data_IF_383350246488
#
_entry.id   IF_383350246488
#
_cell.length_a   1.000
_cell.length_b   1.000
_cell.length_c   1.000
_cell.angle_alpha   90.00
_cell.angle_beta   90.00
_cell.angle_gamma   90.00
#
_symmetry.space_group_name_H-M   'P 1'
#
loop_
_entity.id
_entity.type
_entity.pdbx_description
1 polymer ?
#
# COMPACT_ATOMS: atom_id res chain seq x y z
N UNK A 1 -13.62 -10.64 8.92
CA UNK A 1 -12.86 -9.59 8.80
C UNK A 1 -14.03 -8.52 8.57
N UNK A 2 -14.23 -7.32 9.43
CA UNK A 2 -14.89 -6.38 9.85
C UNK A 2 -15.47 -5.50 8.16
N UNK A 3 -16.58 -5.56 8.13
CA UNK A 3 -16.91 -4.50 6.71
C UNK A 3 -16.20 -3.20 6.16
N UNK A 4 -16.16 -2.20 7.92
CA UNK A 4 -15.25 -0.76 7.60
C UNK A 4 -13.97 -1.05 7.00
N UNK A 5 -13.09 -2.56 7.76
CA UNK A 5 -12.13 -2.68 7.30
C UNK A 5 -11.69 -3.00 5.46
N UNK A 6 -12.82 -3.72 5.06
CA UNK A 6 -13.17 -3.91 3.99
C UNK A 6 -13.24 -2.44 2.71
N UNK A 7 -13.66 -1.62 3.47
CA UNK A 7 -13.96 -0.54 3.04
C UNK A 7 -12.72 0.22 2.55
N UNK A 8 -11.87 0.04 3.71
CA UNK A 8 -10.24 0.79 4.25
C UNK A 8 -9.68 0.38 3.33
N UNK A 9 -9.58 -1.42 2.78
CA UNK A 9 -8.71 -1.96 1.82
C UNK A 9 -8.96 -1.52 0.79
N UNK A 10 -10.05 -1.46 0.11
CA UNK A 10 -10.53 -1.38 -1.73
C UNK A 10 -9.96 0.37 -1.45
N UNK A 11 -10.39 0.95 -0.64
CA UNK A 11 -9.95 2.21 -0.99
C UNK A 11 -8.34 2.80 -0.93
N UNK A 12 -7.98 1.98 -0.33
CA UNK A 12 -6.38 1.72 -0.35
C UNK A 12 -5.43 1.02 -1.48
N UNK A 13 -6.49 0.45 -1.93
CA UNK A 13 -5.82 -0.65 -3.19
C UNK A 13 -6.06 0.11 -4.27
N UNK A 14 -6.99 0.54 -4.27
CA UNK A 14 -7.99 1.18 -5.28
C UNK A 14 -6.74 2.86 -6.05
N UNK A 15 -5.65 3.35 -4.74
CA UNK A 15 -4.86 4.73 -5.14
C UNK A 15 -4.19 4.43 -6.40
N UNK A 16 -4.40 5.75 -7.32
CA UNK A 16 -3.51 5.97 -8.21
C UNK A 16 -2.37 5.56 -8.29
N UNK A 17 -1.25 5.76 -6.87
CA UNK A 17 -0.21 5.86 -7.16
C UNK A 17 0.20 4.07 -6.91
N UNK A 18 -0.80 2.95 -6.25
CA UNK A 18 -0.71 1.34 -6.55
C UNK A 18 -0.98 1.02 -7.95
N UNK A 19 -2.22 1.53 -8.20
CA UNK A 19 -2.45 1.12 -9.59
C UNK A 19 -1.74 1.60 -10.50
N UNK A 20 -0.54 2.37 -10.68
CA UNK A 20 -0.16 2.87 -11.58
C UNK A 20 1.18 1.69 -11.54
N UNK A 21 1.83 1.79 -10.44
CA UNK A 21 2.78 0.70 -10.08
C UNK A 21 2.17 -0.62 -10.11
N UNK A 22 1.27 -0.92 -10.18
CA UNK A 22 0.27 -2.55 -10.40
C UNK A 22 0.22 -2.69 -11.94
N UNK A 23 -0.28 -1.38 -13.03
CA UNK A 23 0.38 -1.77 -14.71
C UNK A 23 1.31 -1.78 -14.48
N UNK A 24 2.44 -0.94 -14.04
CA UNK A 24 3.81 -1.29 -14.92
C UNK A 24 4.28 -2.37 -14.06
N UNK A 25 4.46 -3.15 -13.38
CA UNK A 25 5.36 -3.96 -12.71
C UNK A 25 4.34 -5.09 -13.84
N UNK A 26 3.17 -5.20 -14.04
CA UNK A 26 2.36 -6.71 -14.67
C UNK A 26 2.07 -5.99 -15.99
N UNK A 27 2.60 -5.22 -16.88
CA UNK A 27 2.40 -5.06 -18.45
C UNK A 27 2.04 -6.03 -18.97
N UNK A 28 2.83 -7.34 -19.33
CA UNK A 28 3.11 -8.27 -19.63
C UNK A 28 1.97 -9.24 -19.33
N UNK A 29 1.59 -9.09 -18.10
CA UNK A 29 0.15 -10.17 -17.52
C UNK A 29 -0.91 -9.46 -18.61
N UNK A 30 -0.83 -7.85 -18.00
CA UNK A 30 -1.92 -6.89 -19.17
C UNK A 30 -2.24 -7.43 -20.26
N UNK A 31 -0.94 -7.37 -21.07
CA UNK A 31 -1.16 -7.86 -22.65
C UNK A 31 -1.59 -8.93 -22.71
N UNK A 32 -1.74 -9.59 -21.74
CA UNK A 32 -1.81 -11.24 -22.23
C UNK A 32 -2.94 -11.51 -22.24
N UNK A 33 -3.65 -10.94 -21.00
CA UNK A 33 -5.39 -10.52 -20.97
C UNK A 33 -5.86 -10.49 -22.24
N UNK A 34 -5.12 -9.13 -22.70
CA UNK A 34 -5.67 -8.28 -23.81
C UNK A 34 -5.71 -9.21 -24.94
N UNK A 35 -4.92 -9.91 -25.41
CA UNK A 35 -4.05 -10.87 -26.59
C UNK A 35 -5.72 -12.04 -26.36
N UNK A 36 -5.54 -13.01 -24.98
CA UNK A 36 -6.81 -13.51 -24.59
C UNK A 36 -8.17 -13.35 -24.83
N UNK A 37 -8.65 -12.10 -24.72
CA UNK A 37 -9.73 -11.44 -25.06
C UNK A 37 -10.13 -11.67 -26.46
N UNK A 38 -9.19 -10.94 -26.98
CA UNK A 38 -9.78 -10.66 -28.46
C UNK A 38 -9.34 -12.30 -29.37
N UNK A 39 -8.36 -13.23 -28.74
CA UNK A 39 -8.22 -14.32 -29.35
C UNK A 39 -10.22 -15.07 -29.33
N UNK A 40 -10.28 -14.97 -28.03
CA UNK A 40 -11.54 -15.64 -27.43
C UNK A 40 -12.53 -14.86 -28.61
N UNK A 41 -12.77 -13.86 -28.51
CA UNK A 41 -13.99 -12.63 -29.42
C UNK A 41 -13.87 -13.19 -31.13
N UNK A 42 -12.14 -13.03 -31.67
CA UNK A 42 -11.85 -13.77 -32.76
C UNK A 42 -12.48 -15.07 -33.47
N UNK A 43 -12.53 -15.68 -32.42
CA UNK A 43 -12.91 -17.54 -32.50
C UNK A 43 -14.60 -17.45 -32.36
N UNK A 44 -15.51 -16.75 -32.34
CA UNK A 44 -16.86 -16.15 -32.07
C UNK A 44 -17.22 -17.03 -30.73
N UNK A 45 -16.48 -17.30 -30.08
CA UNK A 45 -16.54 -18.62 -28.94
C UNK A 45 -17.83 -18.51 -27.71
N UNK A 46 -18.75 -17.63 -28.05
CA UNK A 46 -19.83 -16.99 -27.47
C UNK A 46 -21.00 -16.30 -28.11
N UNK A 47 -22.06 -17.26 -28.24
CA UNK A 47 -22.87 -16.59 -29.56
C UNK A 47 -23.97 -15.92 -29.20
N UNK A 48 -24.52 -15.91 -27.86
CA UNK A 48 -25.07 -15.22 -27.06
C UNK A 48 -24.83 -14.11 -26.27
N UNK A 49 -25.08 -13.00 -25.83
CA UNK A 49 -24.64 -11.53 -25.08
C UNK A 49 -23.03 -11.58 -25.49
N UNK A 50 -22.09 -11.77 -26.31
CA UNK A 50 -20.89 -12.35 -26.26
C UNK A 50 -20.16 -10.63 -25.97
N UNK A 51 -20.65 -9.27 -25.72
CA UNK A 51 -20.19 -8.44 -24.77
C UNK A 51 -19.56 -8.72 -23.89
N UNK A 52 -20.75 -8.88 -22.98
CA UNK A 52 -21.32 -9.55 -21.52
C UNK A 52 -20.19 -10.92 -21.04
N UNK A 53 -20.03 -11.52 -22.03
CA UNK A 53 -19.34 -12.70 -21.49
C UNK A 53 -17.52 -12.84 -21.59
N UNK A 54 -17.09 -11.76 -22.63
CA UNK A 54 -16.11 -11.08 -22.86
C UNK A 54 -16.05 -9.75 -21.90
N UNK A 55 -16.21 -9.46 -21.55
CA UNK A 55 -16.11 -8.01 -20.57
C UNK A 55 -15.87 -9.13 -19.10
N UNK A 56 -16.98 -9.86 -18.86
CA UNK A 56 -16.93 -11.03 -17.45
C UNK A 56 -15.39 -11.58 -17.73
N UNK A 57 -14.98 -12.45 -18.66
CA UNK A 57 -13.68 -13.30 -18.78
C UNK A 57 -12.29 -11.83 -18.85
N UNK A 58 -12.23 -11.01 -19.37
CA UNK A 58 -11.85 -9.82 -18.97
C UNK A 58 -11.56 -9.69 -17.06
N UNK A 59 -12.60 -9.28 -16.90
CA UNK A 59 -12.42 -9.16 -15.27
C UNK A 59 -12.36 -10.88 -14.48
N UNK A 60 -12.48 -11.51 -15.16
CA UNK A 60 -12.04 -12.83 -14.41
C UNK A 60 -10.13 -12.76 -13.84
N UNK A 61 -9.86 -12.49 -15.14
CA UNK A 61 -8.89 -13.24 -16.01
C UNK A 61 -7.92 -11.67 -15.05
N UNK A 62 -8.23 -10.76 -15.23
CA UNK A 62 -7.46 -9.03 -13.90
C UNK A 62 -7.05 -9.41 -12.91
N UNK A 63 -8.95 -10.29 -12.58
CA UNK A 63 -8.71 -10.83 -10.69
C UNK A 63 -8.17 -11.84 -10.79
N UNK A 64 -8.01 -12.13 -11.10
CA UNK A 64 -7.19 -13.88 -11.19
C UNK A 64 -5.62 -13.39 -11.20
N UNK A 65 -5.25 -12.33 -12.12
CA UNK A 65 -3.88 -11.75 -12.22
C UNK A 65 -3.54 -11.12 -10.62
N UNK A 66 -4.53 -10.23 -10.56
CA UNK A 66 -4.06 -9.30 -8.95
C UNK A 66 -3.80 -10.53 -7.79
N UNK A 67 -5.05 -11.19 -8.00
CA UNK A 67 -4.80 -12.64 -6.58
C UNK A 67 -3.06 -13.33 -7.10
N UNK A 68 -2.41 -13.58 -8.14
CA UNK A 68 -1.68 -14.23 -8.41
C UNK A 68 -0.73 -13.43 -7.84
N UNK A 69 -0.66 -12.28 -8.68
CA UNK A 69 0.53 -11.44 -7.48
C UNK A 69 0.60 -10.81 -6.17
N UNK A 70 -0.50 -10.94 -5.47
CA UNK A 70 -0.98 -10.97 -4.51
C UNK A 70 -0.41 -12.20 -3.50
N UNK A 71 -0.80 -13.33 -3.99
CA UNK A 71 -0.53 -14.77 -3.35
C UNK A 71 1.14 -14.94 -3.47
N UNK A 72 1.82 -14.33 -4.53
CA UNK A 72 3.20 -14.78 -4.49
C UNK A 72 3.96 -13.81 -3.40
N UNK A 73 3.08 -12.33 -3.33
CA UNK A 73 3.90 -12.18 -1.76
C UNK A 73 3.14 -11.24 -0.80
N UNK A 74 2.00 -11.67 0.00
CA UNK A 74 1.07 -11.41 0.52
C UNK A 74 1.62 -10.20 1.84
N UNK A 75 2.77 -10.46 2.26
CA UNK A 75 3.10 -9.72 3.13
C UNK A 75 3.32 -8.36 2.93
N UNK A 76 2.88 -7.09 3.91
CA UNK A 76 2.69 -5.84 4.09
C UNK A 76 2.75 -5.76 4.80
N UNK A 77 3.00 -3.81 5.45
CA UNK A 77 2.99 -3.20 6.73
C UNK A 77 1.79 -2.50 6.74
N UNK A 78 1.14 -2.12 7.86
CA UNK A 78 0.38 -1.35 8.02
C UNK A 78 0.90 -0.09 9.36
N UNK A 79 1.10 1.32 9.10
CA UNK A 79 1.02 1.63 7.72
C UNK A 79 2.51 1.36 7.21
N UNK A 80 2.31 1.30 5.90
CA UNK A 80 3.20 0.95 4.69
C UNK A 80 4.55 2.38 4.44
N UNK A 81 4.27 3.65 4.86
CA UNK A 81 4.74 4.79 5.18
C UNK A 81 4.52 5.34 6.03
N UNK A 82 5.61 5.68 7.06
CA UNK A 82 5.53 6.50 8.28
C UNK A 82 6.08 8.11 8.19
N UNK A 83 5.38 8.90 7.73
CA UNK A 83 5.68 10.67 8.06
C UNK A 83 6.08 11.42 9.11
N UNK A 84 7.03 11.52 10.10
CA UNK A 84 7.33 11.54 11.55
C UNK A 84 7.72 13.25 11.57
N UNK A 85 7.36 14.06 11.99
CA UNK A 85 7.24 15.20 12.57
C UNK A 85 8.32 15.86 13.53
N UNK A 86 9.58 15.87 14.03
CA UNK A 86 10.38 15.82 15.02
C UNK A 86 10.19 16.79 15.99
N UNK A 87 9.29 17.92 15.65
CA UNK A 87 9.17 18.52 16.82
C UNK A 87 7.44 18.98 16.97
N UNK A 88 6.73 17.86 16.51
CA UNK A 88 5.49 17.84 16.93
C UNK A 88 5.85 16.64 17.94
N UNK A 89 4.87 16.66 18.99
CA UNK A 89 4.25 15.71 20.08
C UNK A 89 3.88 14.50 19.37
N UNK A 90 4.17 14.06 18.35
CA UNK A 90 3.63 13.04 17.15
C UNK A 90 3.78 11.54 17.72
N UNK A 91 2.75 11.02 17.69
CA UNK A 91 2.64 9.63 18.27
C UNK A 91 3.79 8.47 18.23
N UNK A 92 4.46 7.76 18.80
CA UNK A 92 5.33 6.53 18.20
C UNK A 92 4.75 6.08 16.88
N UNK A 93 6.23 6.05 16.15
CA UNK A 93 5.79 5.17 14.83
C UNK A 93 5.40 3.73 15.61
N UNK A 94 4.77 3.31 14.52
CA UNK A 94 4.25 1.98 14.69
C UNK A 94 3.43 1.10 13.76
N UNK A 95 4.71 0.28 13.50
CA UNK A 95 4.23 -0.64 11.88
C UNK A 95 4.31 -1.74 12.58
N UNK A 96 3.05 -2.14 12.09
CA UNK A 96 2.85 -4.10 12.13
C UNK A 96 2.66 -4.60 10.74
N UNK A 97 3.42 -5.89 11.12
CA UNK A 97 3.30 -6.72 9.63
C UNK A 97 2.06 -7.51 9.45
N UNK A 98 1.19 -7.53 8.36
CA UNK A 98 0.00 -7.68 7.80
C UNK A 98 0.20 -8.59 6.63
N UNK A 99 -0.11 -9.70 6.53
CA UNK A 99 -0.66 -10.63 5.25
C UNK A 99 -2.25 -10.24 4.41
N UNK A 100 -2.00 -10.11 3.39
CA UNK A 100 -3.23 -9.37 2.89
C UNK A 100 -4.68 -10.12 3.19
N UNK A 101 -5.83 -9.26 3.39
CA UNK A 101 -6.53 -9.61 3.72
C UNK A 101 -7.30 -10.44 2.23
N UNK A 102 -7.05 -10.08 1.39
CA UNK A 102 -7.60 -10.97 -0.18
C UNK A 102 -7.33 -11.81 0.03
N UNK A 103 -6.03 -12.25 -0.17
CA UNK A 103 -5.60 -13.47 -0.05
C UNK A 103 -5.83 -14.39 1.08
N UNK A 104 -5.99 -13.40 2.26
CA UNK A 104 -6.65 -14.37 3.72
C UNK A 104 -8.35 -14.85 3.45
N UNK A 105 -8.90 -14.13 2.83
CA UNK A 105 -10.35 -14.01 2.61
C UNK A 105 -10.36 -14.88 1.80
N UNK A 106 -10.26 -15.40 0.67
CA UNK A 106 -10.32 -16.20 -0.45
C UNK A 106 -9.49 -17.63 0.12
N UNK A 107 -9.37 -17.87 1.42
CA UNK A 107 -9.09 -18.92 1.78
C UNK A 107 -7.61 -19.34 1.40
N UNK A 108 -6.83 -18.78 0.50
CA UNK A 108 -5.50 -19.33 0.28
C UNK A 108 -4.37 -19.47 0.65
N UNK A 109 -4.17 -18.63 1.86
CA UNK A 109 -3.28 -18.37 2.68
C UNK A 109 -4.12 -18.28 4.53
N UNK A 110 -3.41 -19.55 5.19
CA UNK A 110 -3.91 -18.93 6.30
C UNK A 110 -2.90 -18.90 7.43
N UNK A 111 -3.28 -17.66 8.48
CA UNK A 111 -1.73 -16.91 9.07
C UNK A 111 -1.41 -17.93 10.27
N UNK A 112 -2.17 -19.17 10.36
CA UNK A 112 -1.94 -19.97 11.65
C UNK A 112 -1.18 -21.08 11.11
N UNK A 113 -0.80 -21.34 9.71
CA UNK A 113 -0.14 -22.08 8.96
C UNK A 113 1.65 -21.33 9.27
N UNK A 114 1.85 -20.75 9.37
CA UNK A 114 3.21 -20.15 9.16
C UNK A 114 3.67 -20.28 10.25
N UNK A 115 4.36 -21.73 10.41
CA UNK A 115 5.42 -22.16 11.60
C UNK A 115 6.92 -21.59 11.10
N UNK A 116 7.41 -21.69 12.97
CA UNK A 116 8.50 -20.89 13.20
C UNK A 116 8.95 -19.58 11.92
N UNK A 117 8.32 -18.66 12.75
CA UNK A 117 7.78 -17.26 12.03
C UNK A 117 9.35 -16.38 12.39
N UNK A 118 10.09 -15.80 11.70
CA UNK A 118 11.39 -14.56 11.78
C UNK A 118 11.24 -13.47 11.04
N UNK A 119 11.25 -12.58 11.49
CA UNK A 119 11.15 -11.51 10.78
C UNK A 119 13.22 -10.84 10.68
N UNK A 120 13.06 -10.37 9.94
CA UNK A 120 14.51 -9.46 9.46
C UNK A 120 14.28 -8.55 8.87
N UNK A 121 15.11 -7.40 8.83
CA UNK A 121 15.26 -6.46 8.20
C UNK A 121 16.57 -5.83 7.66
N UNK A 122 16.92 -5.42 6.39
CA UNK A 122 17.91 -4.71 5.65
C UNK A 122 17.79 -3.70 4.80
N UNK A 123 18.32 -2.63 4.98
CA UNK A 123 19.36 -2.30 5.68
C UNK A 123 18.56 -1.96 6.95
N UNK A 124 19.69 -1.83 8.19
CA UNK A 124 18.72 -1.12 9.45
C UNK A 124 17.91 -0.11 9.54
N UNK A 125 17.28 -0.14 10.73
CA UNK A 125 16.22 1.01 10.46
C UNK A 125 17.31 1.78 11.28
N UNK A 126 16.61 3.50 11.38
CA UNK A 126 16.91 4.40 11.79
C UNK A 126 17.16 4.63 13.43
N UNK A 127 18.18 5.22 13.72
CA UNK A 127 18.32 5.58 15.25
C UNK A 127 16.85 5.95 16.22
N UNK A 128 16.31 4.95 17.15
CA UNK A 128 15.85 5.21 17.79
C UNK A 128 14.40 4.63 17.12
N UNK A 129 14.59 3.84 16.17
CA UNK A 129 13.69 2.98 16.10
C UNK A 129 14.16 1.13 16.48
N UNK A 130 13.26 0.63 17.19
CA UNK A 130 13.35 -1.13 17.55
C UNK A 130 12.50 -2.00 16.55
N UNK A 131 13.48 -3.34 16.35
CA UNK A 131 12.81 -4.28 15.86
C UNK A 131 12.46 -5.45 16.60
N UNK A 132 11.31 -6.11 16.53
CA UNK A 132 11.36 -6.51 16.88
C UNK A 132 11.35 -8.20 15.67
N UNK A 133 12.49 -9.10 15.73
CA UNK A 133 12.52 -10.36 14.77
C UNK A 133 11.66 -11.54 14.72
N UNK A 134 10.26 -11.24 16.13
CA UNK A 134 9.77 -12.68 16.49
C UNK A 134 8.39 -12.36 16.20
N UNK A 135 7.68 -10.70 16.45
CA UNK A 135 6.69 -10.34 15.92
C UNK A 135 6.74 -9.58 14.70
N UNK A 136 7.92 -9.17 14.18
CA UNK A 136 8.31 -8.34 13.01
C UNK A 136 7.62 -7.27 13.26
N UNK A 137 7.43 -6.80 14.50
CA UNK A 137 6.63 -4.94 14.86
C UNK A 137 8.06 -4.10 14.75
N UNK A 138 7.97 -2.86 14.01
CA UNK A 138 8.53 -1.70 13.72
C UNK A 138 7.80 -0.60 14.88
N UNK A 139 8.55 0.27 16.00
CA UNK A 139 8.58 0.93 16.67
C UNK A 139 9.31 1.70 17.22
N UNK A 140 8.98 2.93 17.70
CA UNK A 140 9.74 4.03 17.98
C UNK A 140 9.92 5.57 17.87
N UNK A 141 10.99 5.89 18.05
CA UNK A 141 11.28 7.59 17.68
C UNK A 141 12.30 7.87 16.95
N UNK A 142 11.91 7.98 15.61
CA UNK A 142 13.09 8.13 14.51
C UNK A 142 13.47 9.40 15.14
N UNK A 143 15.02 9.24 15.35
CA UNK A 143 15.90 10.64 15.74
C UNK A 143 16.74 11.06 14.31
N UNK A 144 16.78 10.31 13.21
CA UNK A 144 18.10 10.79 11.72
C UNK A 144 16.79 11.14 11.43
N UNK A 145 16.63 12.39 10.50
CA UNK A 145 16.37 13.40 9.72
C UNK A 145 16.62 12.62 7.79
N UNK A 146 15.38 12.64 7.05
CA UNK A 146 15.28 12.07 5.53
C UNK A 146 14.33 11.26 6.24
N UNK A 147 14.81 10.58 4.51
CA UNK A 147 13.68 9.17 3.74
C UNK A 147 14.57 7.90 3.29
N UNK A 148 13.92 7.10 4.57
CA UNK A 148 14.65 5.71 5.06
C UNK A 148 13.72 4.59 4.54
N UNK A 149 14.30 3.91 3.83
CA UNK A 149 13.54 2.83 3.07
C UNK A 149 14.33 1.68 3.54
N UNK A 150 13.48 0.29 3.80
CA UNK A 150 14.42 -0.93 4.35
C UNK A 150 13.50 -1.95 3.92
N UNK A 151 13.90 -3.20 3.24
CA UNK A 151 13.24 -4.31 3.14
C UNK A 151 12.78 -4.97 4.19
N UNK A 152 11.86 -5.49 4.64
CA UNK A 152 11.70 -6.64 5.90
C UNK A 152 11.01 -7.89 4.99
N UNK A 153 11.94 -9.01 5.34
CA UNK A 153 11.49 -10.00 5.37
C UNK A 153 11.26 -11.19 6.11
N UNK A 154 9.85 -11.87 6.15
CA UNK A 154 9.44 -12.77 7.26
C UNK A 154 9.82 -14.06 6.64
N UNK A 155 10.46 -14.91 7.16
CA UNK A 155 11.06 -16.48 7.27
C UNK A 155 10.20 -17.16 7.60
N UNK A 156 9.42 -18.45 7.36
CA UNK A 156 8.77 -19.33 7.93
C UNK A 156 9.13 -20.38 7.58
N UNK A 157 8.86 -22.04 7.87
CA UNK A 157 9.17 -22.87 7.55
C UNK A 157 8.02 -23.10 6.44
N UNK A 158 8.74 -23.02 5.20
CA UNK A 158 7.70 -23.43 3.76
C UNK A 158 8.44 -22.63 2.90
N UNK A 159 9.10 -21.24 3.50
CA UNK A 159 9.66 -20.44 2.27
C UNK A 159 10.18 -18.64 3.00
N UNK A 160 9.97 -17.92 2.47
CA UNK A 160 10.01 -16.44 2.82
C UNK A 160 9.36 -15.79 1.71
N UNK A 161 8.80 -14.19 2.79
CA UNK A 161 7.69 -13.17 1.69
C UNK A 161 8.84 -11.76 2.19
N UNK A 162 9.02 -10.78 1.54
CA UNK A 162 9.54 -9.61 1.75
C UNK A 162 9.04 -8.64 1.63
N UNK A 163 9.15 -7.32 2.09
CA UNK A 163 8.30 -6.14 1.44
C UNK A 163 8.59 -4.76 2.07
N UNK A 164 8.63 -3.70 1.64
CA UNK A 164 9.24 -2.84 1.97
C UNK A 164 8.43 -1.87 2.63
N UNK A 165 9.33 -1.16 3.60
CA UNK A 165 8.69 0.27 4.60
C UNK A 165 9.68 1.17 4.56
N UNK A 166 8.77 2.33 4.55
CA UNK A 166 9.15 3.45 4.24
C UNK A 166 8.93 4.72 5.36
N UNK A 167 10.26 4.87 5.93
CA UNK A 167 10.14 6.16 7.26
C UNK A 167 10.61 7.79 6.29
N UNK A 168 9.70 8.68 6.72
CA UNK A 168 10.32 9.55 6.35
C UNK A 168 10.36 11.23 7.56
N UNK A 169 11.42 11.78 7.61
CA UNK A 169 11.62 12.61 8.98
C UNK A 169 11.48 13.56 8.58
N UNK A 170 10.79 14.38 8.96
CA UNK A 170 10.98 15.83 8.70
C UNK A 170 11.01 17.08 9.48
N UNK A 171 12.00 18.06 9.84
CA UNK A 171 11.58 18.91 10.70
C UNK A 171 10.25 20.14 10.58
N UNK A 172 9.88 20.51 11.90
CA UNK A 172 9.18 21.33 11.07
C UNK A 172 8.81 22.58 10.59
N UNK A 173 10.04 23.59 10.14
CA UNK A 173 10.73 24.87 9.54
C UNK A 173 9.75 24.64 8.15
N UNK A 174 10.30 22.77 7.47
CA UNK A 174 9.99 22.25 6.13
C UNK A 174 8.90 22.31 5.86
N UNK A 175 7.92 22.10 6.24
CA UNK A 175 6.52 21.79 6.33
C UNK A 175 6.12 23.18 5.94
N UNK A 176 6.23 23.97 7.06
CA UNK A 176 5.74 25.73 6.75
C UNK A 176 6.53 26.35 5.27
N UNK A 177 7.63 26.02 4.80
CA UNK A 177 7.67 25.99 3.29
C UNK A 177 7.10 25.67 2.42
N UNK A 178 6.88 24.73 2.60
CA UNK A 178 5.70 23.24 1.67
C UNK A 178 4.41 23.96 1.64
N UNK A 179 3.72 24.64 3.16
CA UNK A 179 2.45 25.08 2.74
C UNK A 179 2.72 26.14 2.25
N UNK A 180 3.47 27.19 2.39
CA UNK A 180 3.66 28.79 1.93
C UNK A 180 3.99 28.69 0.51
N UNK A 181 4.34 27.39 0.04
CA UNK A 181 5.01 27.51 -1.69
C UNK A 181 3.55 26.92 -2.61
N UNK A 182 2.66 26.48 -2.22
CA UNK A 182 1.63 26.44 -2.64
C UNK A 182 0.31 27.70 -2.24
N UNK A 183 -0.01 28.34 -3.93
CA UNK A 183 -0.74 29.42 -3.72
C UNK A 183 -2.06 29.20 -3.08
N UNK A 184 -2.00 29.09 -1.64
CA UNK A 184 -3.39 29.42 -1.25
C UNK A 184 -4.22 30.31 -1.77
N UNK A 185 -5.35 29.96 -2.73
CA UNK A 185 -6.26 30.99 -3.33
C UNK A 185 -7.08 31.34 -2.41
N UNK A 186 -6.99 32.27 -1.57
CA UNK A 186 -7.93 32.85 -0.60
C UNK A 186 -8.87 33.60 -0.97
N UNK A 187 -10.29 33.35 -0.35
CA UNK A 187 -11.69 34.14 -1.31
C UNK A 187 -10.93 35.59 -0.58
N UNK A 188 -11.21 36.64 -1.32
CA UNK A 188 -11.43 37.98 -0.51
C UNK A 188 -12.67 37.90 0.26
N UNK A 189 -12.17 38.10 1.41
CA UNK A 189 -13.37 38.23 2.37
C UNK A 189 -13.34 39.73 2.39
N UNK A 190 -14.31 40.65 2.29
CA UNK A 190 -14.46 42.01 2.37
C UNK A 190 -14.22 41.78 4.33
N UNK A 191 -13.77 43.19 5.08
CA UNK A 191 -13.92 43.70 6.39
C UNK A 191 -14.01 44.93 6.35
N UNK A 192 -15.26 45.54 5.61
CA UNK A 192 -16.23 47.06 6.49
C UNK A 192 -16.34 47.01 8.39
N UNK A 193 -15.29 48.08 8.85
CA UNK A 193 -15.78 48.78 9.88
C UNK A 193 -14.89 49.70 9.97
N UNK A 194 -15.41 50.80 10.09
CA UNK A 194 -16.07 52.44 11.25
C UNK A 194 -15.53 51.85 12.51
N UNK A 195 -14.97 53.15 12.81
CA UNK A 195 -15.39 54.33 13.32
C UNK A 195 -14.84 54.82 14.11
N UNK A 196 -14.65 56.43 13.87
CA UNK A 196 -14.46 57.15 14.66
C UNK A 196 -13.01 57.93 15.84
N UNK A 197 -12.81 58.30 15.37
CA UNK A 197 -12.07 60.11 16.22
C UNK A 197 -11.74 60.93 15.89
#
# INVERSE_FOLDING_TARGET
>A
MKVRDLQLYLRYSLSKDILLSFVRSNFLGLISIFVIVNVIDYYDYFEEDEMLYLVLTGIILLFSLVVFVKYRNPLSYYPRYVLFVKDRNDALVKMEPKIDPLITALGLIKPKDFVNVRYVVYPELDLGLDFDPNTGVISGYPLELGNHTSEVKMKFLGGEYSTTVRVEVIETPVLKRGVKGKPICSPKGNSSSASSS
#
